data_IF_018594280092
#
_entry.id   IF_018594280092
#
_cell.length_a   1.000
_cell.length_b   1.000
_cell.length_c   1.000
_cell.angle_alpha   90.00
_cell.angle_beta   90.00
_cell.angle_gamma   90.00
#
_symmetry.space_group_name_H-M   'P 1'
#
loop_
_entity.id
_entity.type
_entity.pdbx_description
1 polymer ?
#
# COMPACT_ATOMS: atom_id res chain seq x y z
N UNK A 1 -1.29 -8.54 -13.46
CA UNK A 1 -1.40 -7.96 -12.78
C UNK A 1 0.09 -9.04 -12.11
N UNK A 2 1.03 -7.99 -11.23
CA UNK A 2 2.27 -9.24 -10.59
C UNK A 2 1.96 -9.51 -9.84
N UNK A 3 2.32 -11.24 -9.58
CA UNK A 3 2.22 -12.46 -8.51
C UNK A 3 2.65 -11.48 -7.09
N UNK A 4 1.59 -11.66 -6.29
CA UNK A 4 1.39 -11.22 -5.02
C UNK A 4 1.61 -9.49 -4.71
N UNK A 5 0.94 -9.30 -5.70
CA UNK A 5 -0.08 -7.76 -5.85
C UNK A 5 -1.20 -8.02 -6.03
N UNK A 6 -2.22 -7.50 -5.34
CA UNK A 6 -3.97 -7.65 -5.64
C UNK A 6 -3.93 -6.03 -4.85
N UNK A 7 -5.38 -5.15 -5.78
CA UNK A 7 -5.49 -4.43 -5.36
C UNK A 7 -7.10 -4.87 -4.95
N UNK A 8 -7.90 -4.31 -3.62
CA UNK A 8 -9.04 -4.54 -3.42
C UNK A 8 -9.79 -3.36 -2.81
N UNK A 9 -11.24 -2.90 -3.95
CA UNK A 9 -12.07 -1.61 -3.72
C UNK A 9 -12.11 -1.67 -1.96
N UNK A 10 -12.33 -0.24 -1.75
CA UNK A 10 -12.89 -0.24 -0.49
C UNK A 10 -14.08 0.87 -0.11
N UNK A 11 -14.45 0.72 0.71
CA UNK A 11 -15.78 1.98 1.01
C UNK A 11 -15.87 3.00 1.24
N UNK A 12 -15.90 4.09 0.94
CA UNK A 12 -16.07 5.51 1.11
C UNK A 12 -17.43 5.81 1.08
N UNK A 13 -17.95 6.14 2.48
CA UNK A 13 -18.71 6.26 2.61
C UNK A 13 -19.66 7.60 3.11
N UNK A 14 -20.11 7.95 2.27
CA UNK A 14 -20.40 9.90 2.70
C UNK A 14 -21.29 10.39 3.45
N UNK A 15 -21.41 11.16 4.87
CA UNK A 15 -22.47 11.37 5.73
C UNK A 15 -21.87 12.52 6.09
N UNK A 16 -23.04 13.64 6.92
CA UNK A 16 -22.48 14.51 7.29
C UNK A 16 -21.90 14.66 8.30
N UNK A 17 -20.97 16.22 7.97
CA UNK A 17 -20.19 16.07 9.09
C UNK A 17 -18.56 15.31 9.15
N UNK A 18 -18.40 14.77 7.84
CA UNK A 18 -17.16 13.80 7.97
C UNK A 18 -17.49 12.41 7.36
N UNK A 19 -16.72 12.26 6.28
CA UNK A 19 -16.97 11.08 5.61
C UNK A 19 -16.22 9.57 6.28
N UNK A 20 -16.67 8.79 5.67
CA UNK A 20 -15.95 7.27 6.75
C UNK A 20 -15.03 6.52 5.27
N UNK A 21 -13.72 6.18 5.71
CA UNK A 21 -13.11 5.31 4.92
C UNK A 21 -12.39 4.47 5.09
N UNK A 22 -13.01 2.99 5.21
CA UNK A 22 -12.72 2.12 5.56
C UNK A 22 -11.34 1.46 5.09
N UNK A 23 -10.61 0.52 5.98
CA UNK A 23 -9.70 0.39 5.25
C UNK A 23 -8.99 -1.49 5.64
N UNK A 24 -9.00 -1.98 6.93
CA UNK A 24 -8.46 -3.52 6.18
C UNK A 24 -9.75 -3.80 7.74
N UNK A 25 -10.02 -5.13 7.48
CA UNK A 25 -11.13 -5.85 8.18
C UNK A 25 -10.44 -7.05 8.46
N UNK A 26 -10.38 -8.24 9.76
CA UNK A 26 -9.51 -9.17 10.22
C UNK A 26 -10.66 -9.99 8.97
N UNK A 27 -11.13 -10.25 8.07
CA UNK A 27 -12.55 -11.09 7.23
C UNK A 27 -11.67 -10.96 5.95
N UNK A 28 -11.14 -9.45 5.54
CA UNK A 28 -11.11 -9.17 4.30
C UNK A 28 -9.77 -10.15 3.52
N UNK A 29 -9.78 -10.72 2.25
CA UNK A 29 -8.82 -11.29 1.57
C UNK A 29 -7.85 -10.65 1.54
N UNK A 30 -6.62 -11.14 1.92
CA UNK A 30 -5.43 -9.92 1.79
C UNK A 30 -4.96 -9.55 3.32
N UNK A 31 -6.12 -10.13 4.45
CA UNK A 31 -5.40 -9.66 5.94
C UNK A 31 -4.76 -11.57 6.14
N UNK A 32 -3.89 -11.36 6.98
CA UNK A 32 -2.95 -12.26 7.27
C UNK A 32 -2.51 -11.96 8.44
N UNK A 33 -2.97 -11.21 9.58
CA UNK A 33 -2.87 -11.08 10.50
C UNK A 33 -2.39 -9.45 10.96
N UNK A 34 -2.55 -9.16 12.22
CA UNK A 34 -1.56 -8.20 12.58
C UNK A 34 -0.12 -7.73 13.37
N UNK A 35 0.63 -7.39 13.27
CA UNK A 35 1.68 -6.99 13.81
C UNK A 35 2.38 -5.47 14.20
N UNK A 36 1.56 -4.17 13.39
CA UNK A 36 1.63 -3.04 13.01
C UNK A 36 0.98 -2.17 12.19
N UNK A 37 1.16 -1.21 12.90
CA UNK A 37 0.49 -0.19 11.60
C UNK A 37 1.03 1.30 12.09
N UNK A 38 1.16 1.99 11.30
CA UNK A 38 1.14 3.18 11.22
C UNK A 38 1.01 4.09 10.23
N UNK A 39 1.07 5.49 10.15
CA UNK A 39 0.49 6.51 8.84
C UNK A 39 2.20 6.93 8.25
N UNK A 40 1.70 6.98 7.66
CA UNK A 40 3.43 8.09 6.78
C UNK A 40 2.55 8.65 5.92
N UNK A 41 3.72 9.27 5.80
CA UNK A 41 3.47 10.95 4.58
C UNK A 41 4.12 10.98 3.78
N UNK A 42 4.22 11.67 2.74
CA UNK A 42 5.04 11.97 1.37
C UNK A 42 4.53 13.42 1.17
N UNK A 43 5.44 14.21 0.99
CA UNK A 43 5.30 15.43 0.11
C UNK A 43 5.14 15.32 -1.08
N UNK A 44 4.55 16.02 -2.02
CA UNK A 44 4.78 16.14 -3.51
C UNK A 44 5.71 15.92 -4.08
N UNK A 45 6.05 15.27 -5.15
CA UNK A 45 7.23 14.97 -5.64
C UNK A 45 8.44 14.16 -5.21
N UNK A 46 8.59 14.28 -3.45
CA UNK A 46 8.90 13.27 -3.15
C UNK A 46 8.86 12.19 -3.07
N UNK A 47 10.06 11.07 -2.92
CA UNK A 47 10.13 9.66 -3.05
C UNK A 47 10.61 9.11 -2.38
N UNK A 48 10.21 8.10 -1.68
CA UNK A 48 10.79 6.94 -0.29
C UNK A 48 10.63 5.54 -0.71
N UNK A 49 11.86 4.90 -0.30
CA UNK A 49 12.04 3.35 -1.15
C UNK A 49 13.40 3.44 -1.48
N UNK A 50 13.88 2.74 -1.86
CA UNK A 50 13.27 0.90 -1.88
C UNK A 50 13.52 0.40 -0.85
N UNK A 51 12.41 -0.47 -0.58
CA UNK A 51 12.54 -1.62 0.63
C UNK A 51 11.57 -3.07 0.00
N UNK A 52 12.45 -3.90 0.75
CA UNK A 52 11.74 -5.10 0.64
C UNK A 52 11.66 -6.19 1.66
N UNK A 53 10.36 -6.57 2.20
CA UNK A 53 10.36 -7.11 3.69
C UNK A 53 10.15 -8.81 2.91
N UNK A 54 10.88 -9.72 3.59
CA UNK A 54 11.06 -11.02 3.33
C UNK A 54 10.19 -11.73 3.95
N UNK A 55 9.43 -11.10 4.73
CA UNK A 55 8.26 -11.92 5.78
C UNK A 55 6.89 -11.31 5.86
N UNK A 56 6.76 -9.91 5.92
CA UNK A 56 5.73 -9.68 5.87
C UNK A 56 4.58 -9.39 4.96
N UNK A 57 3.36 -9.50 5.07
CA UNK A 57 2.66 -8.95 3.74
C UNK A 57 2.37 -7.28 4.15
N UNK A 58 2.20 -6.71 3.69
CA UNK A 58 2.01 -5.16 3.47
C UNK A 58 0.75 -5.14 2.94
N UNK A 59 -0.61 -3.77 3.69
CA UNK A 59 -1.90 -3.59 3.89
C UNK A 59 -1.49 -2.26 3.35
N UNK A 60 -1.78 -1.50 2.35
CA UNK A 60 -1.42 -0.22 2.43
C UNK A 60 -2.84 0.90 1.68
N UNK A 61 -3.48 1.82 2.68
CA UNK A 61 -4.29 2.70 1.86
C UNK A 61 -4.28 3.93 2.17
N UNK A 62 -4.79 4.60 1.00
CA UNK A 62 -4.01 6.22 0.91
C UNK A 62 -5.32 6.81 0.94
N UNK A 63 -5.81 7.36 2.77
CA UNK A 63 -7.17 8.35 2.67
C UNK A 63 -6.89 9.43 2.76
N UNK A 64 -5.45 10.37 2.11
CA UNK A 64 -5.53 11.81 2.01
C UNK A 64 -4.40 11.98 0.87
N UNK A 65 -4.85 12.32 -0.26
CA UNK A 65 -3.62 12.38 -1.04
C UNK A 65 -3.78 11.48 -2.52
N UNK A 66 -2.57 11.56 -2.65
CA UNK A 66 -2.48 10.37 -3.67
C UNK A 66 -0.92 10.14 -3.60
N UNK A 67 -1.04 8.57 -3.80
CA UNK A 67 0.11 7.96 -4.02
C UNK A 67 0.84 6.90 -5.07
N UNK A 68 1.43 7.62 -5.93
CA UNK A 68 2.23 6.31 -6.70
C UNK A 68 3.09 5.19 -5.97
N UNK A 69 2.62 3.86 -6.34
CA UNK A 69 3.66 2.59 -5.63
C UNK A 69 4.09 1.80 -6.75
N UNK A 70 5.45 2.10 -6.55
CA UNK A 70 6.21 1.16 -7.44
C UNK A 70 6.80 0.03 -7.26
N UNK A 71 6.42 -0.99 -8.12
CA UNK A 71 7.11 -2.21 -7.33
C UNK A 71 7.66 -3.31 -8.15
N UNK A 72 9.34 -3.60 -7.64
CA UNK A 72 10.07 -4.94 -8.65
C UNK A 72 9.63 -6.21 -7.70
N UNK A 73 9.95 -6.86 -8.80
CA UNK A 73 9.87 -8.15 -8.57
C UNK A 73 11.31 -9.09 -9.11
N UNK A 74 11.81 -9.34 -8.18
CA UNK A 74 13.21 -9.72 -8.52
C UNK A 74 13.54 -11.33 -8.03
N UNK A 75 12.04 -11.75 -7.45
CA UNK A 75 12.75 -13.52 -6.53
C UNK A 75 12.52 -14.46 -8.10
N UNK A 76 13.46 -15.24 -7.49
CA UNK A 76 13.79 -16.45 -8.33
C UNK A 76 12.22 -17.57 -8.35
N UNK A 77 12.43 -17.96 -9.84
CA UNK A 77 11.32 -19.11 -10.30
C UNK A 77 9.80 -17.95 -10.19
N UNK A 78 9.52 -16.69 -9.87
CA UNK A 78 8.29 -16.17 -9.95
C UNK A 78 8.01 -15.57 -11.54
N UNK A 79 6.57 -16.21 -11.40
CA UNK A 79 6.64 -15.49 -12.92
C UNK A 79 6.02 -14.32 -13.68
N UNK A 80 6.66 -13.37 -12.87
CA UNK A 80 6.57 -12.36 -13.06
C UNK A 80 7.96 -11.31 -12.21
N UNK A 81 9.18 -12.54 -12.47
CA UNK A 81 10.25 -11.77 -12.49
C UNK A 81 11.26 -10.68 -12.81
N UNK A 82 11.73 -9.61 -12.49
CA UNK A 82 12.19 -8.85 -13.61
C UNK A 82 10.88 -7.73 -13.80
N UNK A 83 9.63 -8.06 -13.55
CA UNK A 83 8.39 -6.94 -14.08
C UNK A 83 9.07 -5.62 -13.04
N UNK A 84 8.04 -4.61 -13.36
CA UNK A 84 7.76 -3.69 -12.32
C UNK A 84 5.96 -3.45 -12.66
N UNK A 85 5.72 -3.09 -11.58
CA UNK A 85 4.13 -2.73 -11.29
C UNK A 85 3.90 -1.44 -10.83
N UNK A 86 2.82 -0.23 -11.39
CA UNK A 86 2.84 0.91 -10.78
C UNK A 86 1.76 0.87 -10.60
N UNK A 87 1.18 1.46 -9.33
CA UNK A 87 -0.43 1.59 -8.65
C UNK A 87 -0.59 2.70 -7.98
N UNK A 88 -1.52 3.71 -8.62
CA UNK A 88 -1.94 4.82 -7.74
C UNK A 88 -2.56 4.47 -6.91
N UNK A 89 -2.52 5.33 -5.52
CA UNK A 89 -3.92 5.06 -4.65
C UNK A 89 -4.36 6.46 -4.62
N UNK A 90 -5.84 6.63 -4.21
CA UNK A 90 -5.74 7.88 -4.05
C UNK A 90 -7.54 7.68 -3.77
N UNK A 91 -8.09 8.94 -2.59
CA UNK A 91 -9.46 8.24 -2.10
C UNK A 91 -10.70 8.77 -3.53
N UNK A 92 -9.99 9.38 -4.12
CA UNK A 92 -10.18 10.48 -5.08
C UNK A 92 -10.58 9.87 -6.48
N UNK A 93 -9.63 9.00 -7.11
CA UNK A 93 -9.87 8.41 -7.98
C UNK A 93 -10.77 6.82 -8.01
N UNK A 94 -10.08 6.02 -6.92
CA UNK A 94 -10.28 4.94 -6.82
C UNK A 94 -9.89 4.50 -5.92
N UNK A 95 -10.42 4.46 -4.66
CA UNK A 95 -10.33 4.12 -3.45
C UNK A 95 -10.37 2.51 -3.11
N UNK A 96 -8.96 2.59 -2.65
CA UNK A 96 -8.67 0.61 -2.93
C UNK A 96 -7.72 0.72 -1.73
N UNK A 97 -7.31 -0.70 -1.11
CA UNK A 97 -5.93 -1.02 -0.30
C UNK A 97 -5.31 -2.08 -1.60
N UNK A 98 -3.95 -1.70 -1.05
CA UNK A 98 -2.83 -2.56 -1.72
C UNK A 98 -2.06 -3.38 -0.75
N UNK A 99 -2.32 -4.77 -1.47
CA UNK A 99 -1.61 -5.65 -0.77
C UNK A 99 -0.85 -6.33 -1.32
N UNK A 100 0.42 -6.38 -0.81
CA UNK A 100 1.85 -6.58 -1.22
C UNK A 100 2.70 -8.03 -0.25
N UNK A 101 2.43 -8.68 -1.32
CA UNK A 101 3.49 -10.01 -0.74
C UNK A 101 4.68 -9.82 -0.15
N UNK A 102 5.18 -11.03 0.42
CA UNK A 102 6.64 -10.51 1.28
C UNK A 102 7.29 -10.89 -0.18
N UNK A 103 8.73 -10.57 -0.06
CA UNK A 103 9.97 -10.97 -1.33
C UNK A 103 9.76 -9.69 -2.28
N UNK A 104 8.82 -8.90 -2.27
CA UNK A 104 8.43 -7.65 -3.62
C UNK A 104 9.74 -6.28 -2.97
N UNK A 105 10.18 -5.84 -3.81
CA UNK A 105 10.37 -4.24 -3.83
C UNK A 105 9.65 -3.15 -3.96
N UNK A 106 9.54 -2.23 -2.94
CA UNK A 106 8.40 -1.29 -3.35
C UNK A 106 8.88 0.14 -2.62
N UNK A 107 8.67 1.02 -3.75
CA UNK A 107 9.54 2.67 -3.09
C UNK A 107 7.96 3.05 -3.53
N UNK A 108 7.59 4.36 -3.14
CA UNK A 108 6.46 5.26 -3.55
C UNK A 108 6.96 6.43 -3.84
N UNK A 109 5.76 7.15 -4.24
CA UNK A 109 5.81 8.80 -4.82
C UNK A 109 5.00 9.54 -4.51
N UNK A 110 5.08 10.51 -4.19
CA UNK A 110 4.04 11.79 -3.51
C UNK A 110 3.85 12.28 -4.56
N UNK A 111 2.00 12.32 -5.60
CA UNK A 111 1.34 12.30 -6.51
C UNK A 111 0.58 13.51 -6.32
N UNK A 112 -0.10 13.42 -4.79
CA UNK A 112 -1.05 14.89 -4.53
C UNK A 112 -0.45 15.76 -4.25
N UNK A 113 -1.04 16.97 -4.33
CA UNK A 113 -0.50 18.46 -4.40
C UNK A 113 0.32 18.90 -3.03
N UNK A 114 -0.22 18.30 -2.38
CA UNK A 114 0.45 18.89 -1.15
C UNK A 114 0.91 17.35 -0.03
N UNK A 115 1.03 17.57 1.00
CA UNK A 115 0.91 16.08 1.89
C UNK A 115 0.47 15.30 1.57
N UNK A 116 0.56 14.08 1.21
CA UNK A 116 -0.25 12.64 0.99
C UNK A 116 0.01 11.53 2.06
N UNK A 117 -0.87 11.24 2.67
CA UNK A 117 -1.10 10.32 4.08
C UNK A 117 -1.10 8.94 3.90
N UNK A 118 -0.49 8.02 4.19
CA UNK A 118 -1.24 6.33 4.05
C UNK A 118 -0.92 5.94 5.22
N UNK A 119 -1.85 5.05 5.15
CA UNK A 119 -2.17 3.54 6.55
C UNK A 119 -1.31 2.56 5.51
N UNK A 120 0.05 2.40 6.71
CA UNK A 120 0.98 1.02 6.13
C UNK A 120 0.74 0.16 7.47
N UNK A 121 0.08 -1.19 7.09
CA UNK A 121 0.13 -2.46 7.86
C UNK A 121 0.43 -3.74 7.56
N UNK A 122 0.85 -3.86 8.05
CA UNK A 122 1.79 -5.43 8.49
C UNK A 122 1.19 -6.45 8.76
N UNK A 123 1.30 -7.80 8.37
CA UNK A 123 1.23 -8.83 9.92
C UNK A 123 2.99 -8.74 11.11
N UNK A 124 3.72 -8.58 10.45
CA UNK A 124 4.64 -8.35 11.48
C UNK A 124 5.09 -6.86 12.24
N UNK A 125 6.03 -7.38 13.14
CA UNK A 125 6.60 -5.33 13.32
C UNK A 125 7.62 -5.34 12.34
N UNK A 126 8.10 -4.01 11.60
CA UNK A 126 9.42 -3.90 11.29
C UNK A 126 10.17 -4.60 11.94
N UNK A 127 11.55 -4.96 11.27
CA UNK A 127 12.69 -5.81 11.48
C UNK A 127 13.76 -4.71 11.70
N UNK A 128 13.98 -3.86 10.68
CA UNK A 128 14.95 -3.14 10.78
C UNK A 128 14.96 -2.07 12.06
N UNK A 129 13.80 -1.46 12.80
CA UNK A 129 13.60 -0.58 13.35
C UNK A 129 14.98 -0.01 13.76
#
# INVERSE_FOLDING_TARGET
MMEGVTVHPLKHIVVPKGDIYHALKSTDEGYVGFGEAYFSQIEHGAAKGWKRHNRMTLNLVVPVGAVKFVIYDDREGSPTCGQFEEITLSPESCYQRLTVAPGLWMAFYGEGEGISCLLYTSDAADERS
#
